data_IF_721491010867
#
_entry.id   IF_721491010867
#
_cell.length_a   1.000
_cell.length_b   1.000
_cell.length_c   1.000
_cell.angle_alpha   90.00
_cell.angle_beta   90.00
_cell.angle_gamma   90.00
#
_symmetry.space_group_name_H-M   'P 1'
#
loop_
_entity.id
_entity.type
_entity.pdbx_description
1 polymer ?
#
# COMPACT_ATOMS: atom_id res chain seq x y z
N UNK A 1 17.61 19.99 5.98
CA UNK A 1 18.63 20.22 5.45
C UNK A 1 18.34 22.34 4.58
N UNK A 2 19.20 22.71 4.88
CA UNK A 2 18.23 24.21 4.09
C UNK A 2 19.29 23.72 2.53
N UNK A 3 18.71 24.06 1.58
CA UNK A 3 18.87 23.83 0.01
C UNK A 3 19.51 25.30 -0.26
N UNK A 4 20.14 25.50 -0.89
CA UNK A 4 21.01 26.66 -1.88
C UNK A 4 19.61 27.69 -2.71
N UNK A 5 18.58 27.64 -2.32
CA UNK A 5 17.24 28.29 -2.74
C UNK A 5 16.73 28.16 -1.09
N UNK A 6 17.24 28.01 0.01
CA UNK A 6 16.71 28.85 1.07
C UNK A 6 15.59 28.26 1.85
N UNK A 7 14.85 27.24 0.93
CA UNK A 7 13.91 26.60 1.53
C UNK A 7 14.21 25.56 3.02
N UNK A 8 13.52 25.23 3.65
CA UNK A 8 13.82 24.14 4.98
C UNK A 8 12.47 22.88 4.43
N UNK A 9 12.98 22.21 4.34
CA UNK A 9 12.12 20.80 4.47
C UNK A 9 11.68 20.39 5.77
N UNK A 10 10.35 19.98 6.22
CA UNK A 10 10.49 19.67 7.67
C UNK A 10 10.15 17.90 6.87
N UNK A 11 11.01 16.47 7.55
CA UNK A 11 11.04 15.37 7.22
C UNK A 11 10.36 15.15 8.33
N UNK A 12 9.12 14.27 8.89
CA UNK A 12 8.83 13.31 9.86
C UNK A 12 9.71 12.51 10.75
N UNK A 13 10.44 12.67 11.61
CA UNK A 13 11.05 11.49 12.09
C UNK A 13 10.63 10.98 13.59
N UNK A 14 10.10 9.79 13.31
CA UNK A 14 9.90 8.77 14.72
C UNK A 14 10.81 7.38 14.66
N UNK A 15 11.61 7.37 16.38
CA UNK A 15 12.27 6.51 16.37
C UNK A 15 11.31 4.71 15.85
N UNK A 16 12.25 4.03 16.11
CA UNK A 16 11.87 2.27 15.89
C UNK A 16 10.94 1.89 17.20
N UNK A 17 11.19 2.73 18.20
CA UNK A 17 10.51 1.93 19.59
C UNK A 17 9.34 2.90 19.44
N UNK A 18 8.99 4.41 18.79
CA UNK A 18 7.35 4.79 18.82
C UNK A 18 6.82 4.27 17.78
N UNK A 19 7.65 3.63 16.39
CA UNK A 19 6.83 3.06 15.49
C UNK A 19 6.12 1.67 15.74
N UNK A 20 7.47 1.05 16.60
CA UNK A 20 6.59 -0.02 17.09
C UNK A 20 5.79 -0.50 17.95
N UNK A 21 5.60 0.77 18.82
CA UNK A 21 4.39 1.15 19.95
C UNK A 21 3.00 1.02 18.94
N UNK A 22 3.01 2.23 18.24
CA UNK A 22 1.79 2.46 17.59
C UNK A 22 1.66 1.08 16.70
N UNK A 23 2.19 0.89 15.94
CA UNK A 23 2.03 -0.37 15.26
C UNK A 23 1.32 -1.50 15.98
N UNK A 24 1.80 -2.09 17.16
CA UNK A 24 1.63 -2.88 18.35
C UNK A 24 0.16 -2.46 18.78
N UNK A 25 -0.31 -0.77 19.02
CA UNK A 25 -1.98 -0.23 19.18
C UNK A 25 -2.90 -0.69 18.14
N UNK A 26 -2.16 -0.61 16.82
CA UNK A 26 -3.03 -1.39 15.54
C UNK A 26 -2.98 -2.51 15.84
N UNK A 27 -2.09 -3.47 16.33
CA UNK A 27 -2.55 -4.68 15.89
C UNK A 27 -3.65 -4.99 17.04
N UNK A 28 -3.70 -4.21 18.25
CA UNK A 28 -4.86 -4.65 19.40
C UNK A 28 -5.99 -4.58 18.63
N UNK A 29 -6.17 -3.41 18.44
CA UNK A 29 -7.28 -2.85 17.75
C UNK A 29 -7.58 -3.85 16.66
N UNK A 30 -6.87 -3.98 15.77
CA UNK A 30 -7.29 -5.47 14.35
C UNK A 30 -7.45 -6.53 14.99
N UNK A 31 -6.91 -7.10 16.54
CA UNK A 31 -7.23 -8.41 16.75
C UNK A 31 -8.63 -8.25 17.49
N UNK A 32 -9.03 -7.13 17.20
CA UNK A 32 -10.45 -7.73 18.08
C UNK A 32 -11.88 -8.24 17.84
N UNK A 33 -12.63 -9.19 18.16
CA UNK A 33 -13.71 -10.23 17.60
C UNK A 33 -14.37 -9.51 16.77
N UNK A 34 -14.91 -8.51 16.43
CA UNK A 34 -16.14 -7.36 16.38
C UNK A 34 -15.32 -6.95 14.95
N UNK A 35 -13.90 -7.11 14.35
CA UNK A 35 -13.69 -6.83 13.38
C UNK A 35 -13.65 -7.93 12.03
N UNK A 36 -13.71 -9.45 12.65
CA UNK A 36 -14.59 -10.63 11.71
C UNK A 36 -15.56 -10.08 10.77
N UNK A 37 -14.97 -10.09 9.27
CA UNK A 37 -16.23 -10.14 8.30
C UNK A 37 -16.12 -11.61 7.64
N UNK A 38 -17.66 -11.41 7.16
CA UNK A 38 -17.87 -12.86 6.43
C UNK A 38 -16.86 -13.16 5.00
N UNK A 39 -16.14 -14.31 5.38
CA UNK A 39 -15.08 -14.66 4.52
C UNK A 39 -13.60 -14.62 4.95
N UNK A 40 -13.89 -14.12 6.11
CA UNK A 40 -12.30 -14.22 6.68
C UNK A 40 -11.85 -13.00 5.97
N UNK A 41 -12.37 -11.26 5.91
CA UNK A 41 -12.36 -10.58 5.96
C UNK A 41 -11.88 -9.84 7.26
N UNK A 42 -11.08 -8.47 7.37
CA UNK A 42 -11.06 -7.79 8.62
C UNK A 42 -11.21 -6.23 7.89
N UNK A 43 -12.32 -5.69 9.00
CA UNK A 43 -12.56 -4.54 9.17
C UNK A 43 -11.88 -3.48 9.02
N UNK A 44 -11.12 -2.47 8.89
CA UNK A 44 -10.08 -1.40 8.82
C UNK A 44 -10.59 -0.15 8.40
N UNK A 45 -11.85 0.59 7.79
CA UNK A 45 -12.15 1.30 6.89
C UNK A 45 -11.66 2.56 8.62
N UNK A 46 -12.09 2.15 9.61
CA UNK A 46 -12.22 3.39 10.54
C UNK A 46 -10.53 3.74 11.09
N UNK A 47 -9.62 2.57 9.98
CA UNK A 47 -8.27 2.77 10.84
C UNK A 47 -7.44 3.48 9.42
N UNK A 48 -7.77 3.31 8.09
CA UNK A 48 -7.16 3.71 6.78
C UNK A 48 -7.80 4.75 6.42
N UNK A 49 -9.26 5.76 6.88
CA UNK A 49 -9.63 6.86 6.90
C UNK A 49 -9.53 7.62 8.06
N UNK A 50 -8.60 7.55 8.64
CA UNK A 50 -8.40 8.14 10.20
C UNK A 50 -7.28 8.79 9.63
N UNK A 51 -7.55 10.27 9.71
CA UNK A 51 -6.02 11.06 9.05
C UNK A 51 -4.83 10.64 10.03
N UNK A 52 -5.37 11.10 11.10
CA UNK A 52 -4.16 11.22 12.34
C UNK A 52 -3.30 9.64 11.73
N UNK A 53 -3.70 8.51 11.98
CA UNK A 53 -3.55 7.37 11.89
C UNK A 53 -2.97 6.66 10.79
N UNK A 54 -3.64 7.34 9.19
CA UNK A 54 -2.96 7.46 7.80
C UNK A 54 -1.87 7.68 7.31
N UNK A 55 -1.57 9.58 8.10
CA UNK A 55 -0.71 10.37 8.66
C UNK A 55 0.25 9.47 9.26
N UNK A 56 0.38 8.91 9.99
CA UNK A 56 1.35 8.02 10.60
C UNK A 56 2.04 6.88 9.91
N UNK A 57 1.19 6.55 9.36
CA UNK A 57 1.29 5.05 8.08
C UNK A 57 2.18 5.49 7.18
N UNK A 58 1.95 6.72 6.71
CA UNK A 58 2.92 7.22 5.39
C UNK A 58 3.96 7.37 5.79
N UNK A 59 4.38 7.93 7.20
CA UNK A 59 5.74 8.95 7.15
C UNK A 59 6.50 7.09 8.14
N UNK A 60 5.76 6.31 8.20
CA UNK A 60 6.37 4.87 8.68
C UNK A 60 6.83 4.49 7.26
N UNK A 61 6.52 4.12 6.12
CA UNK A 61 6.55 3.86 5.50
C UNK A 61 7.69 4.48 4.51
N UNK A 62 7.56 5.60 4.50
CA UNK A 62 8.71 6.82 3.40
C UNK A 62 10.10 6.45 4.48
N UNK A 63 9.86 6.81 5.77
CA UNK A 63 11.46 5.99 6.68
C UNK A 63 11.96 4.92 6.56
N UNK A 64 10.84 3.81 6.59
CA UNK A 64 11.48 2.27 6.14
C UNK A 64 11.89 2.20 4.49
N UNK A 65 11.62 2.75 3.78
CA UNK A 65 11.39 3.45 1.82
C UNK A 65 12.53 4.45 1.40
N UNK A 66 13.10 4.92 2.32
CA UNK A 66 13.60 6.51 1.51
C UNK A 66 14.98 6.22 0.78
N UNK A 67 15.76 4.79 1.14
CA UNK A 67 16.77 4.70 0.57
C UNK A 67 16.21 4.21 -0.98
N UNK A 68 14.78 3.66 -0.78
CA UNK A 68 14.64 3.11 -2.81
C UNK A 68 14.52 4.33 -3.28
N UNK A 69 14.11 5.52 -3.09
CA UNK A 69 14.04 6.64 -3.80
C UNK A 69 13.57 7.23 -5.02
N UNK A 70 11.95 7.16 -4.36
CA UNK A 70 11.00 6.78 -5.43
C UNK A 70 10.35 8.15 -5.69
N UNK A 71 10.21 8.01 -7.03
CA UNK A 71 9.97 9.27 -7.76
C UNK A 71 8.13 9.77 -7.73
N UNK A 72 7.19 8.65 -7.27
CA UNK A 72 5.84 8.74 -7.95
C UNK A 72 5.87 7.30 -6.61
N UNK A 73 3.91 7.47 -6.10
CA UNK A 73 3.50 6.17 -5.16
C UNK A 73 2.74 5.80 -6.34
N UNK A 74 2.22 4.60 -6.43
CA UNK A 74 1.64 3.94 -6.93
C UNK A 74 0.74 3.47 -6.25
N UNK A 75 -1.29 3.71 -6.46
CA UNK A 75 -1.77 2.63 -6.07
C UNK A 75 -3.17 2.42 -6.51
N UNK A 76 -4.11 1.21 -6.29
CA UNK A 76 -4.99 1.09 -6.65
C UNK A 76 -6.17 1.72 -6.25
N UNK A 77 -7.32 2.10 -6.48
CA UNK A 77 -8.84 2.04 -6.08
C UNK A 77 -9.14 0.99 -5.09
N UNK A 78 -9.96 1.09 -4.36
CA UNK A 78 -10.15 2.20 -3.43
C UNK A 78 -9.55 3.02 -1.98
N UNK A 79 -9.01 0.91 -1.79
CA UNK A 79 -8.93 1.53 0.12
C UNK A 79 -7.01 1.69 0.13
N UNK A 80 -6.13 1.38 -0.75
CA UNK A 80 -4.89 1.82 -0.94
C UNK A 80 -4.75 3.51 -1.25
N UNK A 81 -5.70 4.03 -1.69
CA UNK A 81 -5.90 5.62 -2.16
C UNK A 81 -5.35 6.51 -0.43
N UNK A 82 -5.82 6.31 0.46
CA UNK A 82 -5.75 6.86 1.45
C UNK A 82 -4.12 7.17 2.37
N UNK A 83 -3.57 5.63 2.24
CA UNK A 83 -2.28 5.14 2.69
C UNK A 83 -1.02 6.20 1.45
N UNK A 84 -1.51 5.54 0.18
CA UNK A 84 -0.70 6.10 -0.98
C UNK A 84 -0.54 7.36 -1.09
N UNK A 85 -1.42 8.07 -1.08
CA UNK A 85 -1.81 9.86 -0.65
C UNK A 85 -0.78 10.09 0.44
N UNK A 86 -1.26 9.57 1.50
CA UNK A 86 -0.39 9.80 3.01
C UNK A 86 1.30 9.71 2.79
N UNK A 87 1.86 8.28 2.06
CA UNK A 87 3.03 8.17 1.66
C UNK A 87 3.72 9.07 0.86
N UNK A 88 2.81 9.28 -0.25
CA UNK A 88 3.33 10.70 -1.55
C UNK A 88 3.45 11.73 -0.69
N UNK A 89 2.81 12.70 0.05
CA UNK A 89 2.55 13.37 1.33
C UNK A 89 3.88 13.33 2.26
N UNK A 90 4.70 12.38 2.82
CA UNK A 90 5.64 11.95 3.35
C UNK A 90 6.73 12.30 2.74
N UNK A 91 6.78 11.57 1.70
CA UNK A 91 7.57 12.07 0.67
C UNK A 91 8.25 12.98 -0.03
N UNK A 92 6.64 13.92 -0.41
CA UNK A 92 6.66 15.17 -1.29
C UNK A 92 7.25 15.09 -2.40
N UNK A 93 6.11 14.15 -2.98
CA UNK A 93 6.12 13.14 -4.51
C UNK A 93 5.15 13.18 -4.59
N UNK A 94 4.60 13.34 -6.56
CA UNK A 94 3.27 12.63 -6.68
C UNK A 94 2.52 11.22 -6.15
N UNK A 95 1.55 10.82 -6.30
CA UNK A 95 0.73 9.93 -6.38
C UNK A 95 0.34 9.60 -7.73
N UNK A 96 -0.11 8.40 -8.06
CA UNK A 96 -0.61 7.93 -9.65
C UNK A 96 -1.46 6.93 -8.97
N UNK A 97 -2.98 6.57 -9.35
CA UNK A 97 -4.20 5.75 -9.44
C UNK A 97 -4.10 4.89 -10.42
N UNK A 98 -4.13 3.59 -10.00
CA UNK A 98 -4.57 3.05 -10.94
C UNK A 98 -6.27 2.48 -10.82
N UNK A 99 -7.02 2.17 -12.03
CA UNK A 99 -8.98 2.27 -12.27
C UNK A 99 -9.00 0.68 -12.34
N UNK A 100 -9.97 0.38 -11.83
CA UNK A 100 -10.61 -1.20 -12.10
C UNK A 100 -11.36 -1.00 -13.24
N UNK A 101 -11.42 0.31 -14.10
CA UNK A 101 -12.68 1.11 -15.02
C UNK A 101 -11.50 2.04 -15.51
N UNK A 102 -10.99 2.13 -16.92
CA UNK A 102 -10.87 3.23 -17.85
C UNK A 102 -11.60 4.10 -17.77
N UNK A 103 -11.13 5.45 -17.52
CA UNK A 103 -12.19 6.92 -17.72
C UNK A 103 -11.88 7.50 -19.09
N UNK A 104 -12.67 7.85 -19.46
CA UNK A 104 -12.28 8.62 -20.86
C UNK A 104 -11.98 9.69 -20.86
N UNK A 105 -12.21 10.17 -19.35
CA UNK A 105 -11.96 11.99 -18.74
C UNK A 105 -10.57 11.87 -18.87
N UNK A 106 -9.68 10.59 -18.66
CA UNK A 106 -8.35 10.55 -18.60
C UNK A 106 -7.18 10.17 -19.32
N UNK A 107 -8.25 10.20 -20.35
CA UNK A 107 -7.37 9.90 -22.01
C UNK A 107 -7.16 8.53 -22.71
N UNK A 108 -6.48 8.04 -23.23
CA UNK A 108 -5.19 7.10 -23.63
C UNK A 108 -5.02 5.96 -22.29
N UNK A 109 -5.87 4.99 -22.22
CA UNK A 109 -4.99 4.72 -21.52
C UNK A 109 -3.83 3.08 -21.28
N UNK A 110 -3.16 2.36 -20.55
CA UNK A 110 -3.10 0.98 -20.85
C UNK A 110 -3.97 0.23 -19.71
N UNK A 111 -4.14 -0.75 -20.17
CA UNK A 111 -4.84 -1.89 -19.69
C UNK A 111 -4.55 -3.09 -19.23
N UNK A 112 -4.41 -3.84 -18.09
CA UNK A 112 -4.00 -5.56 -17.94
C UNK A 112 -5.07 -5.95 -17.39
N UNK A 113 -5.22 -7.79 -16.99
CA UNK A 113 -5.91 -8.21 -16.80
C UNK A 113 -4.91 -8.84 -15.62
N UNK A 114 -5.47 -8.79 -14.51
CA UNK A 114 -5.22 -9.73 -13.15
C UNK A 114 -5.90 -10.68 -12.66
N UNK A 115 -5.15 -11.55 -11.88
CA UNK A 115 -6.39 -12.73 -11.10
C UNK A 115 -6.35 -11.96 -9.60
N UNK A 116 -7.43 -11.18 -9.16
CA UNK A 116 -7.36 -11.00 -7.72
C UNK A 116 -7.92 -12.09 -6.75
N UNK A 117 -6.68 -11.64 -5.67
CA UNK A 117 -6.37 -12.49 -4.98
C UNK A 117 -7.53 -12.83 -3.62
N UNK A 118 -8.21 -11.72 -3.66
CA UNK A 118 -10.07 -11.90 -2.70
C UNK A 118 -10.69 -12.50 -3.40
N UNK A 119 -10.67 -11.91 -4.86
CA UNK A 119 -12.42 -12.57 -5.31
C UNK A 119 -11.98 -13.61 -6.40
N UNK A 120 -10.73 -14.31 -6.25
CA UNK A 120 -10.51 -15.37 -7.65
C UNK A 120 -11.06 -15.09 -8.23
N UNK A 121 -11.26 -13.77 -9.22
CA UNK A 121 -11.36 -13.87 -10.62
C UNK A 121 -10.79 -12.39 -11.11
N UNK A 122 -10.71 -12.88 -12.78
CA UNK A 122 -10.03 -12.07 -13.52
C UNK A 122 -10.68 -10.57 -13.51
N UNK A 123 -9.75 -9.81 -13.22
CA UNK A 123 -10.24 -8.30 -12.79
C UNK A 123 -9.02 -7.64 -14.12
N UNK A 124 -9.81 -6.22 -14.44
CA UNK A 124 -9.16 -5.39 -15.03
C UNK A 124 -8.49 -4.25 -14.40
N UNK A 125 -7.38 -3.97 -14.39
CA UNK A 125 -6.54 -2.82 -13.80
C UNK A 125 -6.35 -1.69 -14.93
N UNK A 126 -6.24 -0.17 -15.02
CA UNK A 126 -6.00 0.55 -15.85
C UNK A 126 -5.42 1.52 -15.26
N UNK A 127 -4.58 2.35 -16.31
CA UNK A 127 -3.50 3.60 -16.07
C UNK A 127 -3.51 4.35 -17.22
N UNK A 128 -3.74 5.89 -17.28
CA UNK A 128 -3.14 6.65 -18.08
C UNK A 128 -2.20 6.53 -18.68
N UNK A 129 -1.83 6.59 -19.59
CA UNK A 129 -0.44 6.62 -20.76
C UNK A 129 0.37 7.72 -19.85
N UNK A 130 0.06 8.70 -19.67
CA UNK A 130 0.91 10.44 -19.67
C UNK A 130 0.90 10.24 -17.87
N UNK A 131 0.42 9.18 -17.09
CA UNK A 131 0.62 9.37 -15.93
C UNK A 131 1.65 8.80 -15.37
N UNK A 132 2.94 8.37 -15.82
CA UNK A 132 4.01 8.16 -15.42
C UNK A 132 5.30 8.59 -16.54
N UNK A 133 6.05 9.50 -16.44
CA UNK A 133 7.28 9.18 -16.99
C UNK A 133 7.80 7.87 -17.39
N UNK A 134 8.66 7.67 -18.54
CA UNK A 134 9.79 6.41 -19.12
C UNK A 134 10.68 6.77 -17.88
N UNK A 135 11.26 5.54 -17.70
CA UNK A 135 11.72 5.19 -16.39
C UNK A 135 11.78 5.78 -14.82
N UNK A 136 10.47 5.94 -14.88
CA UNK A 136 10.19 6.89 -13.55
C UNK A 136 10.26 5.45 -12.08
N UNK A 137 10.84 6.07 -11.04
CA UNK A 137 10.98 5.05 -10.07
C UNK A 137 9.84 5.33 -9.08
N UNK A 138 8.88 4.04 -9.33
CA UNK A 138 7.71 4.11 -8.74
C UNK A 138 7.70 2.99 -7.34
N UNK A 139 7.16 3.16 -5.95
CA UNK A 139 6.75 2.34 -4.81
C UNK A 139 5.27 2.47 -4.66
N UNK A 140 5.18 1.04 -4.89
CA UNK A 140 3.78 0.59 -4.74
C UNK A 140 2.89 0.44 -3.61
N UNK A 141 1.97 1.05 -3.42
CA UNK A 141 1.44 0.65 -1.64
C UNK A 141 -0.12 0.52 -2.32
N UNK A 142 -0.35 -0.23 -1.30
CA UNK A 142 -1.91 -1.00 -0.81
C UNK A 142 -2.28 -1.26 0.16
N UNK A 143 -3.66 -1.34 0.69
CA UNK A 143 -4.09 -1.78 1.98
C UNK A 143 -3.66 -2.77 2.45
N UNK A 144 -3.94 -3.69 1.92
CA UNK A 144 -3.97 -5.57 2.13
C UNK A 144 -3.47 -6.27 0.80
N UNK A 145 -2.77 -7.40 1.31
CA UNK A 145 -2.11 -8.21 0.67
C UNK A 145 -2.22 -9.71 0.96
N UNK A 146 -3.38 -10.62 0.22
CA UNK A 146 -3.36 -11.78 0.99
C UNK A 146 -2.47 -12.70 -0.27
N UNK A 147 -3.01 -13.03 -1.81
CA UNK A 147 -1.50 -13.60 -2.61
C UNK A 147 -1.55 -12.73 -3.47
N UNK A 148 -0.98 -11.11 -3.50
CA UNK A 148 -0.47 -10.51 -4.27
C UNK A 148 -0.78 -10.19 -5.70
N UNK A 149 -2.23 -11.35 -5.98
CA UNK A 149 -2.73 -10.80 -7.54
C UNK A 149 -2.59 -9.29 -7.75
N UNK A 150 -3.19 -8.64 -7.32
CA UNK A 150 -3.38 -7.03 -7.19
C UNK A 150 -2.17 -6.34 -7.03
N UNK A 151 -1.43 -6.50 -6.16
CA UNK A 151 0.43 -5.99 -6.15
C UNK A 151 0.84 -5.93 -7.39
N UNK A 152 0.67 -7.26 -7.85
CA UNK A 152 1.73 -7.75 -9.03
C UNK A 152 1.28 -7.12 -10.19
N UNK A 153 -0.25 -6.99 -10.22
CA UNK A 153 -0.99 -6.93 -11.69
C UNK A 153 -1.03 -4.70 -11.60
N UNK A 154 -0.46 -3.91 -10.60
CA UNK A 154 0.19 -2.69 -10.52
C UNK A 154 1.56 -2.61 -10.34
N UNK A 155 2.23 -3.68 -10.35
CA UNK A 155 4.15 -3.89 -10.97
C UNK A 155 3.99 -3.90 -12.40
N UNK A 156 3.50 -4.63 -12.88
CA UNK A 156 3.02 -5.46 -14.74
C UNK A 156 2.76 -3.99 -15.07
N UNK A 157 1.52 -3.26 -14.41
CA UNK A 157 1.05 -2.60 -15.44
C UNK A 157 2.17 -0.84 -15.34
N UNK A 158 2.70 -0.66 -14.53
CA UNK A 158 3.77 0.10 -14.03
C UNK A 158 4.95 0.25 -15.25
N UNK A 159 5.82 -1.45 -15.06
CA UNK A 159 6.37 -1.32 -16.36
C UNK A 159 6.13 -1.07 -17.55
N UNK A 160 5.07 -1.94 -17.79
CA UNK A 160 3.65 -1.47 -19.33
C UNK A 160 3.74 -0.08 -19.61
N UNK A 161 3.97 0.84 -18.89
CA UNK A 161 3.58 2.21 -19.29
C UNK A 161 5.62 2.96 -19.37
N UNK A 162 6.45 2.06 -18.95
CA UNK A 162 7.89 1.63 -19.15
C UNK A 162 8.48 2.58 -17.34
N UNK A 163 7.66 2.64 -16.41
CA UNK A 163 8.14 2.83 -14.97
C UNK A 163 8.89 1.81 -14.55
N UNK A 164 9.90 1.89 -13.25
CA UNK A 164 10.60 0.92 -12.43
C UNK A 164 9.95 0.95 -11.25
N UNK A 165 9.50 -0.78 -10.96
CA UNK A 165 9.06 -0.39 -9.57
C UNK A 165 10.35 -0.57 -8.40
N UNK A 166 10.19 0.21 -7.64
CA UNK A 166 11.49 0.36 -6.80
C UNK A 166 10.86 -0.25 -5.69
N UNK A 167 9.67 -1.14 -5.43
CA UNK A 167 9.76 -1.74 -4.00
C UNK A 167 7.84 -1.44 -4.26
N UNK A 168 7.27 -2.64 -3.07
CA UNK A 168 6.17 -2.74 -2.72
C UNK A 168 5.44 -3.23 -1.45
N UNK A 169 4.81 -1.72 -1.01
CA UNK A 169 4.36 -1.43 0.80
C UNK A 169 3.30 -1.76 0.91
N UNK A 170 2.90 -2.79 1.71
CA UNK A 170 1.62 -2.78 2.66
C UNK A 170 1.05 -2.48 3.67
N UNK A 171 0.30 -1.99 4.01
CA UNK A 171 -0.44 -1.85 5.42
C UNK A 171 -0.57 -3.30 6.18
N UNK A 172 -1.57 -4.17 5.66
CA UNK A 172 -0.91 -5.94 5.72
C UNK A 172 -0.65 -6.58 4.85
N UNK A 173 -0.14 -7.66 5.17
CA UNK A 173 0.20 -8.40 4.10
C UNK A 173 -0.15 -9.89 5.13
N UNK A 174 -1.44 -10.80 4.42
CA UNK A 174 -1.78 -12.10 5.20
C UNK A 174 -0.20 -13.16 5.06
N UNK A 175 -0.16 -14.12 5.79
CA UNK A 175 1.22 -14.58 5.79
C UNK A 175 0.69 -15.81 4.66
N UNK A 176 -0.51 -16.72 4.73
CA UNK A 176 -0.84 -17.59 3.21
C UNK A 176 -1.94 -16.43 2.88
N UNK A 177 -1.55 -17.17 1.31
CA UNK A 177 -0.68 -18.20 0.92
C UNK A 177 0.96 -18.02 1.21
N UNK A 178 1.57 -19.39 1.59
CA UNK A 178 2.82 -18.44 1.72
C UNK A 178 3.92 -18.38 0.03
N UNK A 179 3.31 -18.43 -1.18
CA UNK A 179 3.52 -18.21 -2.32
C UNK A 179 3.24 -17.18 -2.86
N UNK A 180 3.59 -15.76 -3.00
CA UNK A 180 2.43 -14.28 -3.10
C UNK A 180 3.32 -14.54 -4.99
N UNK A 181 2.37 -13.90 -5.32
CA UNK A 181 2.32 -13.27 -6.76
C UNK A 181 3.14 -12.25 -6.98
N UNK A 182 3.56 -11.27 -6.35
CA UNK A 182 4.93 -10.28 -6.39
C UNK A 182 5.58 -11.00 -5.25
N UNK A 183 7.09 -10.57 -6.20
CA UNK A 183 8.45 -11.07 -5.88
C UNK A 183 8.69 -11.18 -4.21
N UNK A 184 8.86 -9.51 -4.52
CA UNK A 184 9.52 -9.12 -3.22
C UNK A 184 8.46 -7.72 -2.42
N UNK A 185 8.17 -7.98 -1.21
CA UNK A 185 7.21 -6.95 -0.81
C UNK A 185 7.48 -6.53 1.06
N UNK A 186 7.42 -5.37 1.57
CA UNK A 186 7.41 -5.17 2.54
C UNK A 186 5.84 -4.53 3.35
N UNK A 187 5.77 -4.82 4.70
CA UNK A 187 3.64 -5.23 4.94
C UNK A 187 4.85 -4.20 6.55
N UNK A 188 3.51 -3.53 6.77
CA UNK A 188 3.46 -2.82 8.08
C UNK A 188 3.44 -3.66 8.98
N UNK A 189 2.08 -4.40 9.26
CA UNK A 189 1.61 -5.74 9.65
C UNK A 189 1.45 -6.74 8.90
N UNK A 190 1.61 -8.37 9.66
CA UNK A 190 1.56 -9.44 9.10
C UNK A 190 0.42 -9.99 9.69
N UNK A 191 -1.01 -10.61 9.01
CA UNK A 191 -1.90 -10.92 9.27
C UNK A 191 -1.55 -12.80 9.51
N UNK A 192 -1.61 -13.42 10.37
CA UNK A 192 -1.23 -15.24 10.36
C UNK A 192 -2.21 -15.59 10.94
N UNK A 193 -3.61 -14.95 10.76
CA UNK A 193 -4.66 -16.14 10.57
C UNK A 193 -6.16 -15.24 10.96
N UNK A 194 -7.17 -15.69 10.52
CA UNK A 194 -8.61 -15.42 11.19
C UNK A 194 -9.10 -16.54 11.04
N UNK A 195 -10.29 -16.68 12.44
CA UNK A 195 -11.08 -17.97 12.70
C UNK A 195 -12.08 -17.18 12.86
N UNK A 196 -13.53 -17.58 11.94
CA UNK A 196 -14.82 -16.70 11.34
C UNK A 196 -15.61 -17.23 12.65
N UNK A 197 -15.50 -18.72 12.87
CA UNK A 197 -16.20 -19.11 13.85
C UNK A 197 -15.99 -18.87 15.26
N UNK A 198 -14.90 -18.79 15.60
CA UNK A 198 -14.30 -17.90 17.16
C UNK A 198 -14.21 -16.78 16.80
N UNK A 199 -14.13 -16.23 15.85
CA UNK A 199 -13.74 -14.41 15.72
C UNK A 199 -12.90 -13.96 16.41
N UNK A 200 -11.33 -15.07 15.95
CA UNK A 200 -10.37 -14.98 16.30
C UNK A 200 -9.63 -14.10 15.42
N UNK A 201 -9.01 -13.14 15.42
CA UNK A 201 -8.00 -12.64 14.81
C UNK A 201 -6.24 -12.21 15.02
N UNK A 202 -5.20 -13.26 14.51
CA UNK A 202 -4.20 -13.23 14.17
C UNK A 202 -3.03 -11.83 13.44
N UNK A 203 -3.32 -10.85 13.91
CA UNK A 203 -2.39 -9.67 13.29
C UNK A 203 -0.98 -9.32 14.33
N UNK A 204 0.17 -9.06 13.86
CA UNK A 204 1.28 -8.76 14.51
C UNK A 204 2.32 -7.53 13.85
N UNK A 205 2.71 -6.69 14.37
CA UNK A 205 3.45 -5.79 13.68
C UNK A 205 4.87 -6.36 13.11
N UNK A 206 5.03 -5.92 11.80
CA UNK A 206 6.59 -6.50 11.40
C UNK A 206 7.46 -5.43 12.26
N UNK A 207 8.21 -5.75 13.02
CA UNK A 207 9.35 -5.01 13.84
C UNK A 207 10.55 -4.75 12.97
N UNK A 208 10.75 -3.49 13.13
CA UNK A 208 12.18 -3.03 12.90
C UNK A 208 13.43 -3.84 13.54
#
# INVERSE_FOLDING_TARGET
MAGASGGVRFIPYHTAKSDNQFLGELCERLNSPDRVLPGGMIYMNDLILNPQIVSRLGEIIMQRSIELKPQYIMTVETKGIPLGLSAAKAFNIPMVMARKEARITEGPAVSISYLSGSTKKIQSMSLPKKALPHGARVLVIDDFMRAGGTANGLCELAEEVGAEVVGVYLFIAAKEPAKKLVREYASLLTLRGVDETSKAVDIVPEML
#
